data_IF_946336901489
#
_entry.id   IF_946336901489
#
_cell.length_a   1.000
_cell.length_b   1.000
_cell.length_c   1.000
_cell.angle_alpha   90.00
_cell.angle_beta   90.00
_cell.angle_gamma   90.00
#
_symmetry.space_group_name_H-M   'P 1'
#
loop_
_entity.id
_entity.type
_entity.pdbx_description
1 polymer ?
#
# COMPACT_ATOMS: atom_id res chain seq x y z
N UNK A 1 6.54 2.48 -24.46
CA UNK A 1 6.86 2.85 -23.42
C UNK A 1 7.25 2.67 -22.43
N UNK A 2 8.41 2.90 -21.83
CA UNK A 2 9.56 3.00 -21.06
C UNK A 2 8.84 2.61 -19.61
N UNK A 3 9.20 1.49 -18.61
CA UNK A 3 9.38 1.25 -17.47
C UNK A 3 10.80 2.14 -17.06
N UNK A 4 10.64 2.93 -15.77
CA UNK A 4 11.39 4.28 -15.69
C UNK A 4 13.04 2.87 -15.24
N UNK A 5 13.24 2.19 -15.21
CA UNK A 5 14.85 0.93 -15.37
C UNK A 5 14.68 0.38 -16.49
N UNK A 6 16.12 -0.07 -16.70
CA UNK A 6 16.00 -1.75 -17.73
C UNK A 6 15.84 -2.66 -17.04
N UNK A 7 15.71 -3.63 -17.69
CA UNK A 7 16.19 -5.05 -17.21
C UNK A 7 17.21 -5.56 -16.73
N UNK A 8 18.22 -5.07 -17.30
CA UNK A 8 19.70 -5.20 -16.37
C UNK A 8 19.17 -5.25 -15.36
N UNK A 9 19.55 -3.24 -14.91
CA UNK A 9 19.40 -2.36 -13.62
C UNK A 9 18.34 -3.09 -12.60
N UNK A 10 17.30 -3.67 -13.07
CA UNK A 10 16.64 -4.47 -12.69
C UNK A 10 16.90 -5.89 -11.32
N UNK A 11 17.07 -6.64 -12.48
CA UNK A 11 18.49 -7.39 -11.92
C UNK A 11 19.13 -7.11 -11.24
N UNK A 12 19.99 -6.52 -11.16
CA UNK A 12 21.08 -5.98 -10.66
C UNK A 12 20.69 -5.61 -9.03
N UNK A 13 19.92 -4.96 -9.19
CA UNK A 13 19.33 -3.77 -7.96
C UNK A 13 18.80 -5.30 -7.33
N UNK A 14 17.73 -6.51 -7.62
CA UNK A 14 17.42 -7.37 -7.38
C UNK A 14 18.31 -8.04 -6.55
N UNK A 15 19.37 -8.99 -7.00
CA UNK A 15 20.64 -9.34 -6.57
C UNK A 15 21.28 -8.87 -5.57
N UNK A 16 20.96 -7.69 -5.45
CA UNK A 16 21.71 -6.83 -4.39
C UNK A 16 20.94 -6.66 -2.86
N UNK A 17 19.84 -7.57 -3.00
CA UNK A 17 18.27 -7.19 -2.41
C UNK A 17 18.17 -5.75 -1.83
N UNK A 18 18.34 -4.50 -3.52
CA UNK A 18 18.00 -3.27 -2.75
C UNK A 18 16.05 -2.97 -3.21
N UNK A 19 15.69 -2.31 -2.14
CA UNK A 19 14.25 -1.95 -2.56
C UNK A 19 14.08 -0.78 -4.21
N UNK A 20 13.43 -0.99 -4.59
CA UNK A 20 13.57 -0.32 -5.99
C UNK A 20 11.58 -0.05 -6.47
N UNK A 21 11.96 1.20 -6.76
CA UNK A 21 9.64 1.17 -7.44
C UNK A 21 10.27 1.12 -8.77
N UNK A 22 9.24 0.54 -9.10
CA UNK A 22 8.99 0.40 -10.70
C UNK A 22 7.55 1.07 -11.17
N UNK A 23 7.76 2.25 -11.81
CA UNK A 23 6.47 2.72 -12.77
C UNK A 23 7.00 2.97 -13.85
N UNK A 24 5.56 3.39 -14.42
CA UNK A 24 5.24 3.86 -15.50
C UNK A 24 4.35 5.49 -15.73
N UNK A 25 5.14 6.10 -16.45
CA UNK A 25 4.09 7.58 -16.61
C UNK A 25 3.36 7.49 -17.86
N UNK A 26 1.88 7.51 -17.93
CA UNK A 26 0.71 7.83 -18.94
C UNK A 26 -0.02 9.44 -18.59
N UNK A 27 0.57 9.96 -20.14
CA UNK A 27 -0.97 11.06 -20.20
C UNK A 27 -2.08 10.18 -20.87
N UNK A 28 -3.36 10.66 -20.12
CA UNK A 28 -4.05 9.98 -20.45
C UNK A 28 -5.08 11.45 -20.93
N UNK A 29 -5.27 11.73 -22.25
CA UNK A 29 -6.44 12.65 -23.17
C UNK A 29 -7.92 12.81 -22.53
N UNK A 30 -8.09 11.35 -21.98
CA UNK A 30 -9.91 11.40 -21.97
C UNK A 30 -10.01 10.93 -20.13
N UNK A 31 -10.49 11.60 -20.03
CA UNK A 31 -10.93 11.73 -18.05
C UNK A 31 -11.48 10.25 -17.84
N UNK A 32 -10.81 9.11 -17.42
CA UNK A 32 -11.72 8.52 -16.57
C UNK A 32 -12.39 8.52 -15.58
N UNK A 33 -13.82 8.38 -15.73
CA UNK A 33 -14.78 9.10 -14.76
C UNK A 33 -14.14 7.54 -13.39
N UNK A 34 -13.97 8.10 -12.10
CA UNK A 34 -13.58 7.42 -11.27
C UNK A 34 -14.27 6.18 -10.79
N UNK A 35 -15.91 6.67 -10.93
CA UNK A 35 -17.33 6.01 -10.84
C UNK A 35 -16.80 4.71 -11.91
N UNK A 36 -16.94 4.75 -13.04
CA UNK A 36 -16.73 3.30 -13.72
C UNK A 36 -15.04 2.94 -13.13
N UNK A 37 -14.45 2.97 -12.51
CA UNK A 37 -13.36 2.32 -11.86
C UNK A 37 -13.76 1.42 -10.53
N UNK A 38 -14.89 2.44 -9.79
CA UNK A 38 -15.55 2.11 -8.44
C UNK A 38 -15.75 -0.05 -8.94
N UNK A 39 -16.85 0.04 -10.15
CA UNK A 39 -17.45 -0.82 -10.41
C UNK A 39 -16.51 -1.96 -10.50
N UNK A 40 -15.29 -1.57 -11.35
CA UNK A 40 -14.46 -3.12 -11.33
C UNK A 40 -13.57 -3.31 -10.16
N UNK A 41 -13.69 -2.34 -9.18
CA UNK A 41 -12.72 -2.38 -7.78
C UNK A 41 -13.78 -3.24 -6.86
N UNK A 42 -14.93 -3.21 -6.78
CA UNK A 42 -16.04 -3.66 -6.16
C UNK A 42 -15.77 -5.00 -6.51
N UNK A 43 -15.43 -6.14 -7.28
CA UNK A 43 -15.16 -7.21 -7.60
C UNK A 43 -14.15 -7.82 -6.91
N UNK A 44 -13.20 -7.10 -7.00
CA UNK A 44 -11.60 -7.42 -6.62
C UNK A 44 -11.50 -7.21 -4.58
N UNK A 45 -11.25 -8.39 -4.05
CA UNK A 45 -10.53 -8.47 -2.72
C UNK A 45 -9.69 -7.88 -2.88
N UNK A 46 -9.51 -7.15 -1.41
CA UNK A 46 -8.40 -5.83 -0.94
C UNK A 46 -7.76 -5.50 -1.87
N UNK A 47 -8.64 -4.92 -2.57
CA UNK A 47 -8.45 -3.44 -3.33
C UNK A 47 -9.21 -1.67 -2.35
N UNK A 48 -8.64 -0.96 -2.79
CA UNK A 48 -8.65 0.76 -2.21
C UNK A 48 -8.67 1.47 -3.20
N UNK A 49 -9.57 2.35 -2.36
CA UNK A 49 -9.59 3.51 -3.89
C UNK A 49 -9.21 5.13 -2.87
N UNK A 50 -8.40 5.83 -2.96
CA UNK A 50 -8.54 7.42 -1.67
C UNK A 50 -8.40 7.98 -3.05
N UNK A 51 -9.73 9.17 -2.82
CA UNK A 51 -9.86 9.92 -3.57
C UNK A 51 -9.84 11.43 -2.74
N UNK A 52 -8.48 12.41 -3.28
CA UNK A 52 -8.16 13.12 -2.28
C UNK A 52 -9.81 14.42 -2.99
N UNK A 53 -9.87 15.17 -1.77
CA UNK A 53 -10.92 16.13 -1.99
C UNK A 53 -10.44 17.37 -1.57
N UNK A 54 -10.67 18.39 -1.55
CA UNK A 54 -10.42 19.83 -1.41
C UNK A 54 -11.77 20.59 -0.91
N UNK A 55 -12.22 21.33 -0.24
CA UNK A 55 -12.97 22.35 0.44
C UNK A 55 -14.03 21.31 0.46
N UNK A 56 -14.53 20.01 0.27
CA UNK A 56 -15.53 19.64 0.36
C UNK A 56 -16.59 19.19 -1.17
N UNK A 57 -16.44 19.93 -1.89
CA UNK A 57 -16.76 20.15 -3.32
C UNK A 57 -15.69 19.78 -4.40
N UNK A 58 -14.49 19.88 -4.21
CA UNK A 58 -13.74 20.17 -5.24
C UNK A 58 -12.88 19.13 -5.55
N UNK A 59 -12.57 18.64 -6.43
CA UNK A 59 -11.91 17.35 -6.66
C UNK A 59 -10.41 17.31 -6.32
N UNK A 60 -10.06 16.96 -5.44
CA UNK A 60 -8.03 16.73 -5.09
C UNK A 60 -7.48 16.25 -6.24
N UNK A 61 -6.02 16.71 -6.06
CA UNK A 61 -5.28 16.57 -7.00
C UNK A 61 -4.78 15.08 -6.88
N UNK A 62 -5.07 14.24 -6.44
CA UNK A 62 -4.70 12.77 -6.45
C UNK A 62 -5.94 11.65 -6.49
N UNK A 63 -5.91 10.79 -7.14
CA UNK A 63 -6.96 9.33 -6.27
C UNK A 63 -5.81 8.17 -6.76
N UNK A 64 -5.51 7.86 -5.76
CA UNK A 64 -4.99 6.71 -5.25
C UNK A 64 -6.02 5.19 -5.15
N UNK A 65 -5.18 4.31 -5.92
CA UNK A 65 -5.39 2.95 -5.85
C UNK A 65 -4.84 1.60 -6.52
N UNK A 66 -5.10 0.88 -5.35
CA UNK A 66 -4.64 -0.49 -4.76
C UNK A 66 -5.39 -1.48 -5.58
N UNK A 67 -4.90 -2.64 -5.84
CA UNK A 67 -5.45 -3.74 -6.24
C UNK A 67 -4.00 -4.73 -5.98
N UNK A 68 -4.68 -6.16 -6.31
CA UNK A 68 -3.90 -7.27 -5.74
C UNK A 68 -2.53 -7.38 -5.10
N UNK A 69 -2.99 -6.87 -3.49
CA UNK A 69 -1.53 -7.02 -2.94
C UNK A 69 -0.86 -7.94 -2.86
N UNK A 70 0.15 -8.36 -3.06
CA UNK A 70 1.06 -9.01 -2.73
C UNK A 70 1.39 -9.92 -1.34
N UNK A 71 0.95 -8.82 -0.44
CA UNK A 71 1.32 -9.36 1.03
C UNK A 71 -0.18 -8.46 1.95
N UNK A 72 -0.71 -9.16 2.81
CA UNK A 72 -1.73 -8.64 3.63
C UNK A 72 -1.63 -9.09 5.21
N UNK A 73 -1.48 -7.89 6.02
CA UNK A 73 -0.89 -8.39 7.51
C UNK A 73 -3.07 -8.02 7.74
N UNK A 74 -3.33 -8.98 8.83
CA UNK A 74 -4.51 -9.05 10.15
C UNK A 74 -3.86 -9.50 11.12
N UNK A 75 -4.25 -8.51 12.46
CA UNK A 75 -3.15 -8.55 13.57
C UNK A 75 -4.45 -8.56 13.92
N UNK A 76 -4.90 -9.59 15.30
CA UNK A 76 -5.25 -10.00 15.88
C UNK A 76 -4.94 -10.28 17.36
N UNK A 77 -5.24 -9.32 18.38
CA UNK A 77 -4.60 -9.94 19.87
C UNK A 77 -3.16 -10.20 19.82
N UNK A 78 -2.26 -10.70 20.27
CA UNK A 78 -0.89 -10.75 19.79
C UNK A 78 -0.53 -11.75 18.41
N UNK A 79 -0.98 -12.18 17.77
CA UNK A 79 -1.06 -13.25 16.26
C UNK A 79 -1.20 -12.08 15.02
N UNK A 80 0.20 -11.92 14.12
CA UNK A 80 -0.12 -11.72 13.33
C UNK A 80 -0.04 -12.64 11.93
N UNK A 81 -1.23 -12.20 11.47
CA UNK A 81 -1.45 -13.54 10.45
C UNK A 81 -0.90 -12.85 9.04
N UNK A 82 0.10 -13.28 8.23
CA UNK A 82 0.87 -12.94 7.04
C UNK A 82 0.25 -13.52 5.93
N UNK A 83 -0.28 -13.01 5.03
CA UNK A 83 -0.41 -13.55 3.65
C UNK A 83 0.43 -13.05 2.79
N UNK A 84 1.32 -13.89 2.08
CA UNK A 84 2.31 -13.60 1.06
C UNK A 84 1.65 -14.71 -0.15
N UNK A 85 1.29 -14.14 -1.25
CA UNK A 85 1.27 -15.00 -2.96
C UNK A 85 0.63 -16.25 -2.13
N UNK A 86 -0.58 -15.97 -1.73
CA UNK A 86 -1.61 -17.65 -1.27
C UNK A 86 -0.91 -18.18 -0.06
N UNK A 87 0.15 -17.77 0.40
CA UNK A 87 0.94 -18.38 1.67
C UNK A 87 0.48 -17.78 2.60
N UNK A 88 -0.08 -18.66 3.88
CA UNK A 88 -0.70 -17.59 5.09
C UNK A 88 0.57 -18.49 6.26
N UNK A 89 1.34 -17.62 6.94
CA UNK A 89 2.13 -17.54 8.07
C UNK A 89 1.71 -16.83 9.44
N UNK A 90 1.09 -17.12 10.60
CA UNK A 90 1.21 -16.95 11.46
C UNK A 90 2.36 -16.61 12.58
N UNK A 91 2.67 -15.92 12.95
CA UNK A 91 3.41 -14.74 14.01
C UNK A 91 2.57 -14.44 15.52
N UNK A 92 3.20 -15.11 16.37
CA UNK A 92 2.90 -14.24 17.60
C UNK A 92 3.88 -13.37 18.37
N UNK A 93 3.84 -11.80 18.20
CA UNK A 93 4.21 -10.35 18.55
C UNK A 93 3.31 -10.04 18.75
N UNK A 94 3.83 -9.24 19.68
CA UNK A 94 3.54 -7.43 20.16
C UNK A 94 3.03 -6.66 18.68
N UNK A 95 1.19 -6.39 18.86
CA UNK A 95 0.97 -5.26 17.93
C UNK A 95 1.80 -4.05 17.21
N UNK A 96 2.09 -3.52 18.64
CA UNK A 96 2.63 -2.03 18.28
C UNK A 96 4.15 -2.34 17.64
N UNK A 97 5.12 -3.52 18.09
CA UNK A 97 6.42 -3.44 17.86
C UNK A 97 6.13 -4.05 16.71
N UNK A 98 5.65 -5.01 15.67
CA UNK A 98 5.21 -5.20 14.53
C UNK A 98 4.82 -4.47 14.12
N UNK A 99 4.22 -3.53 14.21
CA UNK A 99 3.53 -2.76 13.18
C UNK A 99 5.06 -1.86 12.83
N UNK A 100 5.36 -1.16 14.13
CA UNK A 100 6.35 -0.48 13.90
C UNK A 100 7.97 -0.94 12.97
N UNK A 101 8.26 -1.93 13.24
CA UNK A 101 8.82 -2.72 12.57
C UNK A 101 8.68 -2.88 10.82
N UNK A 102 7.43 -3.31 10.71
CA UNK A 102 6.80 -3.39 9.66
C UNK A 102 6.96 -1.69 8.26
N UNK A 103 6.41 -0.36 9.48
CA UNK A 103 6.91 0.40 8.87
C UNK A 103 8.05 0.82 8.61
N UNK A 104 9.52 0.69 9.52
CA UNK A 104 10.72 0.69 9.28
C UNK A 104 10.94 -0.35 8.15
N UNK A 105 10.72 -1.82 8.08
CA UNK A 105 11.58 -2.46 7.14
C UNK A 105 10.33 -1.94 5.29
N UNK A 106 9.44 -1.04 5.48
CA UNK A 106 9.00 -0.65 4.23
C UNK A 106 9.36 0.51 3.64
N UNK A 107 10.81 1.38 4.48
CA UNK A 107 10.97 2.76 4.28
C UNK A 107 12.08 2.45 2.66
N UNK A 108 11.13 3.00 1.42
CA UNK A 108 11.41 2.88 0.30
C UNK A 108 11.95 4.80 -0.06
N UNK A 109 12.73 4.86 -0.83
CA UNK A 109 12.51 6.13 -1.14
C UNK A 109 12.45 6.57 -2.64
N UNK A 110 11.41 7.02 -2.50
CA UNK A 110 10.06 7.28 -3.42
C UNK A 110 11.42 7.97 -4.60
N UNK A 111 11.26 7.75 -5.93
CA UNK A 111 11.74 8.56 -7.41
C UNK A 111 11.13 9.90 -7.29
N UNK A 112 11.92 11.18 -7.36
CA UNK A 112 11.59 12.55 -7.48
C UNK A 112 10.58 13.12 -8.28
N UNK A 113 10.36 11.67 -9.28
CA UNK A 113 9.26 12.11 -10.38
C UNK A 113 7.84 11.40 -10.30
N UNK A 114 7.86 11.19 -9.32
CA UNK A 114 6.21 10.60 -8.16
C UNK A 114 6.42 10.97 -7.30
N UNK A 115 4.69 11.24 -6.66
CA UNK A 115 4.09 11.87 -5.27
C UNK A 115 5.10 11.03 -4.22
N UNK A 116 5.00 11.75 -2.95
CA UNK A 116 5.88 11.27 -2.24
C UNK A 116 4.77 9.60 -1.46
N UNK A 117 3.56 9.72 -1.50
CA UNK A 117 2.57 8.74 -1.44
C UNK A 117 2.66 7.24 -2.60
N UNK A 118 3.76 7.53 -3.32
CA UNK A 118 3.61 6.59 -4.42
C UNK A 118 4.33 4.86 -3.68
N UNK A 119 4.47 4.97 -2.54
CA UNK A 119 4.97 4.18 -1.53
C UNK A 119 4.68 3.56 -0.07
N UNK A 120 3.29 3.38 -0.03
CA UNK A 120 2.82 3.13 1.12
C UNK A 120 2.23 2.26 1.30
N UNK A 121 2.42 2.05 3.16
CA UNK A 121 1.30 0.71 3.71
C UNK A 121 0.15 1.37 3.64
N UNK A 122 -0.66 0.70 3.19
CA UNK A 122 -2.59 0.52 3.40
C UNK A 122 -3.43 -0.17 4.02
N UNK A 123 -4.66 0.30 5.05
CA UNK A 123 -4.92 -0.79 6.35
C UNK A 123 -5.46 0.38 7.03
N UNK A 124 -6.25 -0.13 7.72
CA UNK A 124 -7.39 0.78 8.78
C UNK A 124 -6.85 0.18 10.27
N UNK A 125 -7.14 0.78 10.92
CA UNK A 125 -6.78 0.10 12.81
C UNK A 125 -8.72 0.23 13.11
N UNK A 126 -9.11 -1.02 14.19
CA UNK A 126 -10.48 -0.77 14.36
C UNK A 126 -10.23 -0.34 15.50
N UNK A 127 -11.23 -0.37 16.30
CA UNK A 127 -11.49 1.11 17.77
C UNK A 127 -10.84 0.43 18.43
N UNK A 128 -10.52 -1.34 18.79
CA UNK A 128 -9.94 -2.14 19.40
C UNK A 128 -8.48 -1.71 20.08
N UNK A 129 -8.14 -1.22 18.73
CA UNK A 129 -6.38 -0.68 18.79
C UNK A 129 -6.27 -0.06 19.78
N UNK A 130 -7.29 1.02 20.39
CA UNK A 130 -6.55 1.34 21.81
C UNK A 130 -6.59 0.83 22.65
N UNK A 131 -6.91 -0.39 22.80
CA UNK A 131 -6.45 -1.46 23.98
C UNK A 131 -4.81 -2.07 23.86
N UNK A 132 -3.96 -1.77 22.86
CA UNK A 132 -2.57 -2.27 23.10
C UNK A 132 -1.80 -0.75 23.24
N UNK A 133 -2.22 0.76 23.50
CA UNK A 133 -1.83 1.87 23.92
C UNK A 133 -1.96 1.91 25.05
N UNK A 134 -3.51 2.13 25.70
CA UNK A 134 -3.97 2.10 27.11
C UNK A 134 -4.80 1.09 27.48
N UNK A 135 -4.47 1.05 28.77
CA UNK A 135 -5.56 0.39 30.05
C UNK A 135 -7.02 0.63 30.43
N UNK A 136 -7.44 0.42 29.19
CA UNK A 136 -9.11 0.65 29.37
C UNK A 136 -9.71 -0.72 29.78
N UNK A 137 -10.82 -0.40 31.16
CA UNK A 137 -11.25 -1.06 31.90
C UNK A 137 -12.25 -2.57 31.06
#
# INVERSE_FOLDING_TARGET
MKINISFKEYKKNHSNKKHQVLFRVRTCRHYYKVENLFKFLLAEKNSFIFESVEKGSIKGRYTIIGLNPDKTWDINNNVVTLNSFGKQTKIKSDPLKYINKLIKDFNIKVPNQLPSMAAMLVGYFSYDVIRYIEKIP
#
